data_IF_829747682794
#
_entry.id   IF_829747682794
#
_cell.length_a   1.000
_cell.length_b   1.000
_cell.length_c   1.000
_cell.angle_alpha   90.00
_cell.angle_beta   90.00
_cell.angle_gamma   90.00
#
_symmetry.space_group_name_H-M   'P 1'
#
loop_
_entity.id
_entity.type
_entity.pdbx_description
1 polymer ?
#
# COMPACT_ATOMS: atom_id res chain seq x y z
N UNK A 1 -31.05 -2.16 -27.45
CA UNK A 1 -30.09 -2.87 -27.03
C UNK A 1 -28.54 -3.41 -28.45
N UNK A 2 -29.15 -3.60 -29.67
CA UNK A 2 -28.32 -4.25 -30.56
C UNK A 2 -27.44 -2.83 -30.49
N UNK A 3 -28.09 -1.53 -30.79
CA UNK A 3 -26.54 -0.63 -31.45
C UNK A 3 -25.82 0.13 -30.70
N UNK A 4 -26.56 -0.64 -28.61
CA UNK A 4 -24.96 0.12 -27.30
C UNK A 4 -24.38 -0.93 -27.69
N UNK A 5 -24.53 -2.23 -27.86
CA UNK A 5 -23.55 -3.61 -28.13
C UNK A 5 -22.94 -3.36 -29.28
N UNK A 6 -23.31 -3.11 -30.51
CA UNK A 6 -22.61 -2.54 -31.60
C UNK A 6 -21.27 -1.54 -31.32
N UNK A 7 -21.63 -0.41 -30.57
CA UNK A 7 -20.92 0.63 -30.19
C UNK A 7 -20.31 0.13 -29.65
N UNK A 8 -19.91 -0.85 -28.42
CA UNK A 8 -19.18 -1.27 -27.38
C UNK A 8 -18.11 -2.41 -28.22
N UNK A 9 -18.66 -3.41 -29.26
CA UNK A 9 -18.13 -3.81 -29.87
C UNK A 9 -16.51 -3.58 -30.73
N UNK A 10 -17.28 -2.11 -31.48
CA UNK A 10 -15.96 -1.13 -32.42
C UNK A 10 -15.41 -0.58 -30.98
N UNK A 11 -14.89 -0.06 -29.97
CA UNK A 11 -14.64 0.56 -29.12
C UNK A 11 -13.32 -0.33 -28.38
N UNK A 12 -14.07 -1.64 -28.17
CA UNK A 12 -13.66 -2.92 -28.10
C UNK A 12 -11.96 -3.08 -28.76
N UNK A 13 -12.54 -3.16 -30.25
CA UNK A 13 -11.65 -3.53 -31.11
C UNK A 13 -10.79 -2.43 -31.47
N UNK A 14 -11.30 -0.64 -31.39
CA UNK A 14 -10.28 0.21 -31.64
C UNK A 14 -9.10 0.33 -30.15
N UNK A 15 -9.76 -0.34 -29.27
CA UNK A 15 -8.43 -0.37 -28.05
C UNK A 15 -7.59 -1.08 -28.59
N UNK A 16 -8.12 -2.53 -29.12
CA UNK A 16 -7.20 -3.59 -28.93
C UNK A 16 -6.28 -3.46 -30.15
N UNK A 17 -6.97 -2.76 -31.38
CA UNK A 17 -5.64 -2.40 -32.26
C UNK A 17 -4.66 -1.24 -32.23
N UNK A 18 -5.12 -0.65 -31.06
CA UNK A 18 -3.84 0.46 -30.67
C UNK A 18 -2.62 -0.39 -29.92
N UNK A 19 -1.73 -1.19 -30.22
CA UNK A 19 -0.25 -2.13 -29.36
C UNK A 19 0.16 -1.03 -28.62
N UNK A 20 -0.11 0.42 -29.24
CA UNK A 20 0.68 1.21 -27.85
C UNK A 20 0.30 1.44 -26.70
N UNK A 21 -0.65 2.39 -26.73
CA UNK A 21 -2.03 1.84 -25.51
C UNK A 21 -2.26 0.69 -24.93
N UNK A 22 -2.36 -0.68 -25.46
CA UNK A 22 -2.24 -1.63 -24.59
C UNK A 22 -0.74 -2.12 -24.17
N UNK A 23 0.17 -1.90 -24.54
CA UNK A 23 1.63 -1.75 -24.26
C UNK A 23 1.77 -0.90 -22.97
N UNK A 24 1.27 0.33 -23.06
CA UNK A 24 1.63 0.85 -21.79
C UNK A 24 0.04 0.56 -20.64
N UNK A 25 -1.17 0.35 -20.95
CA UNK A 25 -1.59 -0.04 -19.74
C UNK A 25 -1.44 -1.22 -19.21
N UNK A 26 -0.47 -1.93 -19.60
CA UNK A 26 -0.44 -3.43 -19.15
C UNK A 26 1.05 -3.38 -18.97
N UNK A 27 2.08 -2.87 -19.50
CA UNK A 27 3.38 -2.84 -19.24
C UNK A 27 3.39 -1.57 -17.95
N UNK A 28 3.28 -1.19 -18.07
CA UNK A 28 3.23 0.19 -16.75
C UNK A 28 2.53 -0.89 -15.37
N UNK A 29 1.71 -0.81 -14.99
CA UNK A 29 1.37 -2.12 -13.97
C UNK A 29 2.17 -2.27 -13.51
N UNK A 30 2.55 -3.15 -14.67
CA UNK A 30 3.82 -5.01 -14.05
C UNK A 30 4.61 -4.01 -13.58
N UNK A 31 5.68 -3.48 -14.60
CA UNK A 31 7.19 -2.00 -13.87
C UNK A 31 6.47 -1.52 -12.78
N UNK A 32 5.73 -0.85 -12.60
CA UNK A 32 5.46 -0.08 -10.79
C UNK A 32 5.02 -1.27 -10.18
N UNK A 33 4.30 -2.24 -9.89
CA UNK A 33 4.41 -3.56 -9.01
C UNK A 33 5.55 -3.68 -8.67
N UNK A 34 6.28 -4.10 -9.99
CA UNK A 34 7.75 -4.47 -9.47
C UNK A 34 8.48 -3.44 -9.26
N UNK A 35 9.24 -2.54 -9.45
CA UNK A 35 9.37 -1.33 -8.80
C UNK A 35 9.21 -1.19 -7.28
N UNK A 36 7.46 -0.88 -7.14
CA UNK A 36 7.63 -0.71 -5.70
C UNK A 36 7.63 -1.79 -4.57
N UNK A 37 7.11 -2.70 -5.51
CA UNK A 37 7.72 -4.40 -4.21
C UNK A 37 8.82 -4.68 -4.43
N UNK A 38 10.06 -4.19 -4.85
CA UNK A 38 11.44 -4.72 -5.11
C UNK A 38 11.83 -3.67 -3.98
N UNK A 39 12.10 -2.68 -4.93
CA UNK A 39 12.77 -1.52 -4.41
C UNK A 39 12.44 -0.37 -3.17
N UNK A 40 11.25 -0.94 -2.84
CA UNK A 40 10.34 -0.32 -1.01
C UNK A 40 10.32 -1.24 0.06
N UNK A 41 11.01 -1.88 0.28
CA UNK A 41 11.38 -2.48 1.15
C UNK A 41 12.25 -1.77 1.92
N UNK A 42 11.55 -1.27 3.37
CA UNK A 42 11.94 -1.33 4.66
C UNK A 42 12.34 -2.38 5.83
N UNK A 43 12.13 -3.78 4.97
CA UNK A 43 12.62 -4.86 5.49
C UNK A 43 13.77 -5.14 6.41
N UNK A 44 14.02 -4.92 7.40
CA UNK A 44 15.68 -4.67 7.97
C UNK A 44 16.22 -6.61 7.41
N UNK A 45 16.88 -6.21 7.20
CA UNK A 45 18.19 -7.19 6.34
C UNK A 45 19.68 -7.11 6.16
N UNK A 46 20.07 -7.87 7.21
CA UNK A 46 21.92 -7.19 7.67
C UNK A 46 21.99 -5.94 8.27
N UNK A 47 20.90 -5.66 8.94
CA UNK A 47 21.40 -4.40 10.04
C UNK A 47 22.39 -4.62 10.73
N UNK A 48 23.17 -3.34 10.33
CA UNK A 48 24.39 -3.29 11.02
C UNK A 48 24.57 -2.89 12.52
N UNK A 49 24.68 -3.69 13.10
CA UNK A 49 24.67 -3.28 14.98
C UNK A 49 25.94 -2.90 15.31
N UNK A 50 26.21 -2.28 16.43
CA UNK A 50 27.25 -2.01 17.22
C UNK A 50 26.83 -2.50 18.53
N UNK A 51 27.86 -3.19 19.64
CA UNK A 51 27.86 -3.95 20.68
C UNK A 51 28.54 -3.32 21.42
N UNK A 52 28.15 -2.77 22.79
CA UNK A 52 28.34 -2.30 24.03
C UNK A 52 28.38 -3.41 25.02
N UNK A 53 28.84 -4.85 25.19
CA UNK A 53 29.20 -5.55 25.82
C UNK A 53 29.76 -5.56 27.28
N UNK A 54 29.35 -4.94 28.25
CA UNK A 54 29.66 -4.62 29.40
C UNK A 54 30.12 -5.48 30.41
N UNK A 55 29.39 -6.85 30.68
CA UNK A 55 28.68 -8.25 31.24
C UNK A 55 29.82 -9.04 30.75
N UNK A 56 30.13 -9.72 29.64
CA UNK A 56 30.73 -10.66 29.04
C UNK A 56 30.73 -11.75 29.50
N UNK A 57 30.19 -11.71 29.54
CA UNK A 57 28.98 -12.98 31.07
C UNK A 57 28.21 -14.30 28.96
N UNK A 58 28.35 -15.54 29.82
CA UNK A 58 27.39 -16.18 29.17
C UNK A 58 26.27 -16.06 28.51
N UNK A 59 25.39 -15.60 29.18
CA UNK A 59 23.83 -15.07 28.60
C UNK A 59 24.25 -14.36 27.88
N UNK A 60 25.02 -13.26 28.38
CA UNK A 60 25.37 -11.79 26.85
C UNK A 60 26.01 -12.86 25.63
N UNK A 61 26.98 -13.52 25.74
CA UNK A 61 27.16 -13.76 24.32
C UNK A 61 26.07 -14.71 23.45
N UNK A 62 25.40 -15.55 24.58
CA UNK A 62 24.07 -16.10 23.98
C UNK A 62 22.89 -15.42 23.16
N UNK A 63 22.90 -14.46 24.13
CA UNK A 63 22.03 -12.94 23.25
C UNK A 63 22.55 -12.58 21.85
N UNK A 64 24.00 -12.26 21.91
CA UNK A 64 24.72 -11.55 20.85
C UNK A 64 24.36 -12.82 19.70
N UNK A 65 24.74 -13.99 19.99
CA UNK A 65 24.47 -15.04 19.09
C UNK A 65 22.92 -15.43 18.57
N UNK A 66 22.30 -15.06 19.16
CA UNK A 66 20.83 -15.23 19.18
C UNK A 66 20.47 -14.11 17.71
N UNK A 67 21.15 -13.11 18.15
CA UNK A 67 20.70 -11.56 17.49
C UNK A 67 21.40 -12.15 16.05
N UNK A 68 22.70 -12.38 16.00
CA UNK A 68 23.48 -12.40 14.75
C UNK A 68 23.27 -13.75 14.09
N UNK A 69 22.32 -14.73 14.73
CA UNK A 69 22.12 -16.44 13.50
C UNK A 69 20.57 -16.16 12.91
N UNK A 70 20.54 -14.83 13.94
CA UNK A 70 18.68 -14.81 13.27
C UNK A 70 18.79 -14.46 11.83
N UNK A 71 19.36 -13.64 11.25
CA UNK A 71 19.96 -13.09 9.32
C UNK A 71 19.44 -11.82 9.66
N UNK A 72 19.14 -10.81 10.14
CA UNK A 72 18.52 -9.76 10.57
C UNK A 72 19.97 -9.23 11.01
N UNK A 73 20.81 -9.15 11.77
CA UNK A 73 21.59 -8.41 12.34
C UNK A 73 22.86 -8.63 12.02
N UNK A 74 24.19 -7.96 11.34
CA UNK A 74 25.10 -8.26 11.49
C UNK A 74 26.14 -7.29 12.70
N UNK A 75 26.94 -7.95 13.36
CA UNK A 75 28.23 -6.98 14.29
C UNK A 75 28.71 -6.32 13.58
N UNK A 76 28.78 -5.06 13.40
CA UNK A 76 30.02 -4.51 12.70
C UNK A 76 31.10 -4.43 13.46
N UNK A 77 30.57 -3.57 15.26
CA UNK A 77 31.96 -3.66 15.61
C UNK A 77 31.51 -3.47 17.17
N UNK A 78 32.39 -3.81 18.03
CA UNK A 78 32.22 -3.82 19.75
C UNK A 78 32.94 -2.35 20.10
N UNK A 79 32.34 -2.09 21.00
CA UNK A 79 32.31 -0.74 21.86
C UNK A 79 33.02 -1.09 22.96
N UNK A 80 33.66 -0.08 23.66
CA UNK A 80 34.29 0.06 24.68
C UNK A 80 33.62 0.59 26.23
N UNK A 81 33.43 1.79 25.31
CA UNK A 81 32.62 2.75 26.25
C UNK A 81 31.35 3.44 25.63
N UNK A 82 30.80 3.96 27.01
CA UNK A 82 29.24 4.79 26.84
C UNK A 82 29.91 5.78 25.56
N UNK A 83 30.69 6.44 25.88
CA UNK A 83 31.24 7.41 24.86
C UNK A 83 31.07 7.29 23.57
N UNK A 84 31.32 5.94 23.08
CA UNK A 84 31.55 5.48 21.78
C UNK A 84 30.52 5.54 21.23
N UNK A 85 29.31 4.63 21.81
CA UNK A 85 27.66 5.05 21.23
C UNK A 85 27.51 6.07 20.26
N UNK A 86 27.98 7.45 20.73
CA UNK A 86 27.18 8.06 19.85
C UNK A 86 28.14 8.47 18.80
N UNK A 87 29.57 8.11 18.77
CA UNK A 87 30.37 8.20 17.95
C UNK A 87 30.27 7.04 16.90
N UNK A 88 29.94 5.82 17.36
CA UNK A 88 29.47 4.79 16.65
C UNK A 88 28.09 5.09 15.29
N UNK A 89 27.36 5.87 15.21
CA UNK A 89 26.11 6.15 13.99
C UNK A 89 27.13 7.50 13.54
N UNK A 90 28.10 8.25 13.81
CA UNK A 90 29.02 8.98 12.66
C UNK A 90 28.94 8.70 11.52
N UNK A 91 29.24 7.51 11.38
CA UNK A 91 29.50 6.90 9.51
C UNK A 91 28.62 6.26 8.94
N UNK A 92 27.42 6.64 9.75
CA UNK A 92 25.55 5.94 9.09
C UNK A 92 26.14 4.37 8.89
N UNK A 93 26.83 3.61 9.18
CA UNK A 93 26.82 2.13 9.09
C UNK A 93 25.77 1.81 10.56
N UNK A 94 26.45 1.94 11.17
CA UNK A 94 25.25 1.42 11.75
C UNK A 94 24.03 2.20 12.51
N UNK A 95 23.09 1.02 12.45
CA UNK A 95 21.76 1.77 12.53
C UNK A 95 21.10 0.96 13.83
N UNK A 96 21.74 0.26 14.70
CA UNK A 96 21.15 0.37 15.96
C UNK A 96 22.47 -0.43 16.91
N UNK A 97 22.55 -0.10 18.44
CA UNK A 97 23.67 -0.09 19.48
C UNK A 97 22.69 -0.72 20.66
N UNK A 98 23.27 -2.50 20.97
CA UNK A 98 22.93 -2.86 21.97
C UNK A 98 24.09 -2.47 22.86
N UNK A 99 23.52 -1.97 24.11
CA UNK A 99 24.23 -2.11 25.16
C UNK A 99 23.77 -3.18 26.40
N UNK A 100 24.63 -3.88 26.77
CA UNK A 100 24.78 -5.09 27.85
C UNK A 100 25.40 -4.25 28.90
N UNK A 101 24.38 -4.43 30.49
CA UNK A 101 25.62 -3.57 31.69
C UNK A 101 26.01 -5.05 31.71
N UNK A 102 27.28 -4.33 33.31
CA UNK A 102 28.19 -4.98 33.33
C UNK A 102 27.27 -6.61 34.71
N UNK A 103 26.13 -6.15 34.75
CA UNK A 103 25.76 -7.07 36.15
C UNK A 103 24.91 -8.00 35.24
N UNK A 104 24.57 -8.20 34.26
CA UNK A 104 23.66 -8.96 33.64
C UNK A 104 23.30 -10.22 33.64
N UNK A 105 24.32 -10.97 33.59
CA UNK A 105 24.11 -12.26 34.44
C UNK A 105 23.75 -12.45 36.20
N UNK A 106 23.99 -11.58 37.18
CA UNK A 106 23.58 -11.37 38.06
C UNK A 106 22.22 -10.45 38.14
N UNK A 107 22.15 -10.27 37.89
CA UNK A 107 20.57 -9.30 37.57
C UNK A 107 19.96 -10.19 37.24
N UNK A 108 20.06 -11.24 36.18
CA UNK A 108 18.85 -12.09 35.38
C UNK A 108 18.28 -13.14 36.82
N UNK A 109 19.77 -13.84 37.51
CA UNK A 109 19.61 -15.26 38.20
C UNK A 109 19.19 -14.14 40.09
N UNK A 110 19.83 -13.05 40.14
CA UNK A 110 19.46 -12.86 41.57
C UNK A 110 17.94 -12.25 41.55
N UNK A 111 17.71 -10.66 40.78
CA UNK A 111 16.90 -9.91 40.56
C UNK A 111 15.38 -10.10 39.84
N UNK A 112 15.55 -10.93 39.32
CA UNK A 112 14.37 -12.12 38.02
C UNK A 112 14.62 -10.41 36.91
N UNK A 113 14.83 -9.92 36.67
CA UNK A 113 15.09 -8.71 35.44
C UNK A 113 16.41 -8.30 35.34
N UNK A 114 16.55 -8.66 34.46
CA UNK A 114 18.11 -8.14 33.30
C UNK A 114 17.71 -7.14 32.20
N UNK A 115 18.28 -5.80 32.53
CA UNK A 115 17.93 -4.52 31.32
C UNK A 115 19.01 -4.75 30.13
N UNK A 116 18.55 -4.67 29.46
CA UNK A 116 18.84 -4.39 27.88
C UNK A 116 18.47 -3.11 26.99
N UNK A 117 19.75 -1.98 26.61
CA UNK A 117 19.07 -0.99 26.29
C UNK A 117 19.89 -1.05 24.70
N UNK A 118 18.39 -0.59 23.84
CA UNK A 118 18.42 -0.50 22.37
C UNK A 118 18.10 0.62 22.01
N UNK A 119 19.55 1.29 21.46
CA UNK A 119 19.75 2.72 20.63
C UNK A 119 19.61 2.45 19.43
N UNK A 120 18.97 2.98 18.91
CA UNK A 120 18.71 2.96 16.91
C UNK A 120 18.98 4.48 16.58
N UNK A 121 19.70 4.98 15.37
CA UNK A 121 19.60 5.63 14.35
C UNK A 121 18.26 6.07 13.86
N UNK A 122 17.56 6.94 14.59
CA UNK A 122 16.04 7.69 13.89
C UNK A 122 16.38 8.89 12.77
N UNK A 123 17.09 8.28 12.39
CA UNK A 123 16.93 9.40 10.81
C UNK A 123 16.32 9.06 9.46
N UNK A 124 16.22 7.70 9.65
CA UNK A 124 15.06 6.99 9.31
C UNK A 124 13.95 6.15 10.57
N UNK A 125 12.94 7.24 10.69
CA UNK A 125 12.06 6.39 11.62
C UNK A 125 11.55 5.52 11.47
N UNK A 126 11.11 4.98 10.75
CA UNK A 126 10.71 3.40 10.03
C UNK A 126 11.73 2.15 10.15
N UNK A 127 12.57 2.74 9.42
CA UNK A 127 13.88 1.27 9.80
C UNK A 127 14.73 1.63 11.44
N UNK A 128 13.84 2.85 12.03
CA UNK A 128 14.54 2.57 13.38
C UNK A 128 13.38 1.86 14.19
N UNK A 129 12.49 2.04 13.98
CA UNK A 129 10.97 1.42 14.68
C UNK A 129 11.28 -0.29 14.40
N UNK A 130 10.97 -0.77 13.21
CA UNK A 130 11.68 -1.83 12.29
C UNK A 130 12.55 -2.75 13.64
N UNK A 131 14.26 -2.23 13.11
CA UNK A 131 14.99 -2.53 13.63
C UNK A 131 15.14 -2.99 15.25
N UNK A 132 14.85 -2.22 16.01
CA UNK A 132 14.05 -1.83 17.40
C UNK A 132 13.12 -2.81 17.73
N UNK A 133 12.02 -3.14 17.30
CA UNK A 133 10.79 -4.08 17.41
C UNK A 133 11.52 -5.80 17.05
N UNK A 134 12.24 -5.59 15.49
CA UNK A 134 12.82 -7.14 16.11
C UNK A 134 13.87 -7.32 16.78
N UNK A 135 14.75 -6.21 17.25
CA UNK A 135 15.78 -6.56 18.27
C UNK A 135 15.02 -7.29 19.25
N UNK A 136 13.86 -6.43 19.81
CA UNK A 136 12.90 -6.44 21.29
C UNK A 136 12.22 -8.04 20.96
N UNK A 137 11.92 -8.05 19.72
CA UNK A 137 11.20 -9.95 19.68
C UNK A 137 12.26 -11.12 19.69
N UNK A 138 13.52 -10.60 19.38
CA UNK A 138 14.60 -11.75 19.19
C UNK A 138 15.13 -11.65 21.25
N UNK A 139 14.87 -10.86 21.54
CA UNK A 139 15.56 -10.67 23.20
C UNK A 139 14.55 -11.47 23.61
N UNK A 140 12.99 -11.20 23.52
CA UNK A 140 11.94 -11.72 24.15
C UNK A 140 12.13 -13.23 23.89
N UNK A 141 12.29 -13.97 22.70
CA UNK A 141 12.44 -15.41 22.28
C UNK A 141 13.62 -16.15 23.17
N UNK A 142 14.81 -15.38 23.34
CA UNK A 142 15.79 -15.68 24.28
C UNK A 142 15.80 -15.52 25.41
N UNK A 143 15.03 -14.77 26.41
CA UNK A 143 14.09 -14.83 27.08
C UNK A 143 13.25 -15.92 27.83
N UNK A 144 13.20 -16.19 27.05
CA UNK A 144 11.70 -17.70 26.90
C UNK A 144 12.66 -18.92 26.65
N UNK A 145 13.85 -18.85 26.50
CA UNK A 145 14.27 -20.58 26.40
C UNK A 145 15.38 -20.62 27.14
N UNK A 146 15.67 -19.31 27.86
CA UNK A 146 16.77 -19.12 29.24
C UNK A 146 16.06 -19.90 30.35
N UNK A 147 14.99 -19.39 30.83
CA UNK A 147 13.43 -19.24 31.64
C UNK A 147 13.58 -20.67 32.20
N UNK A 148 14.52 -21.42 33.13
CA UNK A 148 13.82 -22.70 33.45
C UNK A 148 12.28 -22.72 34.48
N UNK A 149 12.10 -21.90 34.98
CA UNK A 149 10.64 -21.39 35.60
C UNK A 149 9.87 -20.88 35.47
N UNK A 150 8.38 -21.45 35.59
CA UNK A 150 7.73 -20.68 35.34
C UNK A 150 7.65 -19.50 36.66
N UNK A 151 7.56 -18.03 36.48
CA UNK A 151 7.27 -17.08 37.28
C UNK A 151 8.11 -17.05 38.78
N UNK A 152 9.04 -16.14 38.92
CA UNK A 152 9.78 -15.55 40.22
C UNK A 152 9.68 -14.27 40.10
N UNK A 153 8.38 -13.90 40.24
CA UNK A 153 8.50 -11.84 40.77
C UNK A 153 9.04 -11.24 39.73
N UNK A 154 7.83 -10.28 39.45
CA UNK A 154 7.89 -8.90 39.58
C UNK A 154 8.16 -8.31 37.74
N UNK A 155 7.52 -8.62 37.07
CA UNK A 155 7.06 -7.48 36.22
C UNK A 155 5.80 -8.38 35.11
N UNK A 156 4.40 -7.90 34.51
CA UNK A 156 3.77 -8.51 33.86
C UNK A 156 4.13 -8.39 32.38
N UNK A 157 4.64 -9.98 31.92
CA UNK A 157 5.68 -10.61 30.87
C UNK A 157 4.15 -9.60 29.94
N UNK A 158 4.97 -8.64 29.18
CA UNK A 158 3.90 -8.47 27.96
C UNK A 158 4.44 -9.59 26.80
N UNK A 159 3.74 -10.30 26.47
CA UNK A 159 3.99 -10.94 25.31
C UNK A 159 3.02 -10.45 23.98
N UNK A 160 4.08 -9.69 23.60
CA UNK A 160 3.21 -9.14 21.83
C UNK A 160 3.36 -9.45 20.82
N UNK A 161 1.97 -10.04 20.44
CA UNK A 161 2.00 -11.07 19.17
C UNK A 161 1.21 -10.40 18.72
N UNK A 162 2.10 -10.06 17.42
CA UNK A 162 1.38 -9.40 16.07
C UNK A 162 0.67 -10.54 15.45
N UNK A 163 -0.78 -10.30 15.29
CA UNK A 163 -1.99 -11.18 14.89
C UNK A 163 -1.30 -10.92 13.38
N UNK A 164 -1.31 -9.72 12.23
CA UNK A 164 -1.31 -9.22 10.88
C UNK A 164 0.15 -9.09 10.75
N UNK A 165 0.63 -9.54 10.01
CA UNK A 165 2.13 -9.12 9.84
C UNK A 165 3.08 -9.37 10.74
N UNK A 166 3.23 -10.60 10.98
CA UNK A 166 4.23 -11.20 12.13
C UNK A 166 5.78 -10.40 12.19
N UNK A 167 5.78 -10.96 10.55
CA UNK A 167 7.22 -10.98 10.26
C UNK A 167 7.61 -9.22 9.93
N UNK A 168 6.77 -8.23 9.75
CA UNK A 168 6.66 -6.68 9.67
C UNK A 168 6.73 -6.39 8.25
N UNK A 169 6.42 -7.34 7.21
CA UNK A 169 6.76 -7.81 5.75
C UNK A 169 6.09 -6.04 5.02
N UNK A 170 6.64 -5.28 4.79
CA UNK A 170 6.77 -4.20 3.98
C UNK A 170 6.18 -4.10 2.95
N UNK A 171 5.86 -5.48 2.30
CA UNK A 171 4.82 -5.71 1.03
C UNK A 171 3.64 -5.62 1.48
N UNK A 172 3.34 -5.61 2.50
CA UNK A 172 2.12 -5.79 3.01
C UNK A 172 1.23 -4.45 3.00
N UNK A 173 1.59 -3.03 3.07
CA UNK A 173 1.54 -1.96 3.21
C UNK A 173 1.82 -1.33 1.52
N UNK A 174 2.67 -1.81 1.08
CA UNK A 174 3.17 -1.40 -0.63
C UNK A 174 1.92 -2.08 -1.56
N UNK A 175 1.48 -3.06 -1.45
CA UNK A 175 1.45 -3.52 -2.99
C UNK A 175 -0.29 -3.16 -3.11
N UNK A 176 -1.50 -3.16 -1.92
CA UNK A 176 -2.37 -2.67 -1.40
C UNK A 176 -2.52 -1.42 -2.47
N UNK A 177 -1.41 -0.75 -1.70
CA UNK A 177 -1.29 1.05 -2.03
C UNK A 177 -1.04 1.21 -3.35
N UNK A 178 -0.02 0.63 -4.04
CA UNK A 178 -0.28 0.23 -5.40
C UNK A 178 -1.14 -0.05 -6.09
N UNK A 179 -1.53 -1.45 -6.22
CA UNK A 179 -2.73 -1.96 -6.65
C UNK A 179 -3.91 -0.28 -6.72
N UNK A 180 -4.19 -0.04 -5.91
CA UNK A 180 -4.76 1.39 -5.45
C UNK A 180 -4.52 2.60 -6.22
N UNK A 181 -2.85 2.64 -6.55
CA UNK A 181 -2.82 3.72 -7.20
C UNK A 181 -3.03 3.13 -8.96
N UNK A 182 -2.44 2.30 -9.47
CA UNK A 182 -2.73 1.99 -10.77
C UNK A 182 -4.19 1.61 -10.59
N UNK A 183 -5.12 1.31 -10.52
CA UNK A 183 -6.31 1.23 -10.36
C UNK A 183 -7.29 2.42 -10.82
N UNK A 184 -6.70 2.99 -9.91
CA UNK A 184 -7.20 4.60 -9.82
C UNK A 184 -6.81 5.35 -11.62
N UNK A 185 -5.78 5.50 -11.47
CA UNK A 185 -4.82 6.58 -12.62
C UNK A 185 -5.51 5.67 -14.04
N UNK A 186 -5.14 4.40 -13.86
CA UNK A 186 -5.22 3.70 -15.66
C UNK A 186 -6.89 3.95 -16.13
N UNK A 187 -7.71 3.55 -15.06
CA UNK A 187 -8.92 3.78 -15.23
C UNK A 187 -9.54 5.06 -15.83
N UNK A 188 -9.52 5.82 -14.36
CA UNK A 188 -9.50 7.39 -14.87
C UNK A 188 -9.11 7.95 -15.52
N UNK A 189 -8.14 7.78 -16.03
CA UNK A 189 -7.33 8.75 -17.14
C UNK A 189 -7.77 8.34 -18.39
N UNK A 190 -7.52 6.65 -18.57
CA UNK A 190 -8.15 5.95 -20.17
C UNK A 190 -9.52 6.58 -20.16
N UNK A 191 -10.24 6.53 -19.45
CA UNK A 191 -12.02 7.09 -19.22
C UNK A 191 -11.63 8.47 -19.83
N UNK A 192 -11.09 9.07 -18.80
CA UNK A 192 -10.54 10.84 -19.10
C UNK A 192 -10.17 10.90 -20.37
N UNK A 193 -9.62 10.22 -20.53
CA UNK A 193 -8.63 10.66 -22.38
C UNK A 193 -9.63 10.30 -23.51
N UNK A 194 -10.64 9.25 -22.74
CA UNK A 194 -11.34 8.54 -24.09
C UNK A 194 -12.43 9.37 -24.73
N UNK A 195 -13.20 10.05 -23.38
CA UNK A 195 -14.25 10.85 -23.70
C UNK A 195 -13.67 12.32 -23.97
N UNK A 196 -12.39 12.92 -23.71
CA UNK A 196 -12.24 14.38 -23.85
C UNK A 196 -11.67 14.36 -25.16
N UNK A 197 -10.98 12.99 -25.95
CA UNK A 197 -10.99 12.78 -27.42
C UNK A 197 -12.07 13.03 -28.02
N UNK A 198 -13.53 12.71 -27.73
CA UNK A 198 -14.15 12.98 -28.87
C UNK A 198 -14.75 14.40 -28.15
N UNK A 199 -14.25 15.69 -27.77
CA UNK A 199 -14.75 16.83 -27.36
C UNK A 199 -13.68 17.59 -28.15
N UNK A 200 -12.41 17.13 -28.20
CA UNK A 200 -11.38 17.75 -28.88
C UNK A 200 -11.36 17.65 -30.64
N UNK A 201 -11.82 16.26 -30.52
CA UNK A 201 -11.93 16.41 -32.24
C UNK A 201 -13.42 16.86 -33.10
N UNK A 202 -14.25 17.16 -31.74
CA UNK A 202 -15.42 17.86 -32.18
C UNK A 202 -16.53 16.54 -32.71
N UNK A 203 -15.98 15.18 -32.63
CA UNK A 203 -16.92 13.95 -33.08
C UNK A 203 -18.05 14.24 -32.54
N UNK A 204 -18.13 14.44 -31.06
CA UNK A 204 -19.47 14.68 -30.44
C UNK A 204 -20.69 15.29 -31.22
N UNK A 205 -20.06 16.72 -31.72
CA UNK A 205 -21.16 17.12 -32.45
C UNK A 205 -22.00 16.30 -33.49
N UNK A 206 -21.31 15.16 -34.43
CA UNK A 206 -22.03 14.43 -35.19
C UNK A 206 -22.31 13.18 -34.60
N UNK A 207 -22.02 12.86 -33.43
CA UNK A 207 -22.44 12.04 -32.57
C UNK A 207 -23.70 12.93 -31.95
N UNK A 208 -23.97 14.00 -31.65
CA UNK A 208 -25.49 14.47 -31.29
C UNK A 208 -26.10 14.79 -32.23
N UNK A 209 -26.01 14.36 -33.64
CA UNK A 209 -26.91 14.25 -34.58
C UNK A 209 -27.02 12.98 -35.02
N UNK A 210 -26.63 12.27 -34.34
CA UNK A 210 -27.21 10.02 -34.02
C UNK A 210 -28.27 10.22 -33.10
N UNK A 211 -28.71 9.46 -33.35
CA UNK A 211 -30.31 9.07 -32.36
C UNK A 211 -29.19 8.54 -31.00
N UNK A 212 -28.17 8.92 -30.62
CA UNK A 212 -27.87 8.29 -29.81
C UNK A 212 -27.40 9.10 -28.63
N UNK A 213 -28.44 9.10 -27.50
CA UNK A 213 -28.33 9.19 -26.10
C UNK A 213 -27.17 9.25 -25.09
N UNK A 214 -26.45 10.59 -24.99
CA UNK A 214 -25.04 11.21 -24.46
C UNK A 214 -24.91 10.04 -23.32
N UNK A 215 -25.60 9.45 -22.29
CA UNK A 215 -25.35 8.29 -21.47
C UNK A 215 -25.35 6.99 -22.16
N UNK A 216 -25.67 6.08 -23.44
CA UNK A 216 -25.64 5.62 -24.07
C UNK A 216 -23.84 5.79 -24.79
N UNK A 217 -23.63 6.69 -25.15
CA UNK A 217 -21.61 7.02 -25.69
C UNK A 217 -21.30 6.55 -24.36
N UNK A 218 -21.40 7.34 -22.96
CA UNK A 218 -20.58 7.00 -21.82
C UNK A 218 -20.46 5.62 -21.51
N UNK A 219 -21.38 5.08 -21.78
CA UNK A 219 -21.70 3.59 -20.90
C UNK A 219 -20.93 2.81 -22.25
N UNK A 220 -21.04 3.05 -23.69
CA UNK A 220 -20.57 2.63 -24.93
C UNK A 220 -19.06 2.26 -24.24
N UNK A 221 -18.47 3.38 -23.66
CA UNK A 221 -16.99 3.35 -23.86
C UNK A 221 -16.56 3.02 -22.33
N UNK A 222 -17.23 2.80 -21.18
CA UNK A 222 -16.36 2.73 -19.89
C UNK A 222 -16.91 0.91 -19.77
N UNK A 223 -17.62 0.34 -20.48
CA UNK A 223 -17.54 -1.06 -20.52
C UNK A 223 -16.16 -1.77 -21.08
N UNK A 224 -15.74 -1.65 -22.73
CA UNK A 224 -14.65 -1.87 -22.75
C UNK A 224 -13.59 -1.19 -21.91
N UNK A 225 -13.46 -0.32 -21.17
CA UNK A 225 -12.02 0.41 -20.47
C UNK A 225 -12.27 -0.71 -19.13
N UNK A 226 -13.49 -0.89 -18.58
CA UNK A 226 -14.06 -2.09 -17.27
C UNK A 226 -12.96 -3.26 -17.44
N UNK A 227 -13.29 -3.90 -18.57
CA UNK A 227 -13.03 -5.28 -19.54
C UNK A 227 -11.37 -5.17 -19.24
N UNK A 228 -10.89 -4.42 -19.41
CA UNK A 228 -9.41 -4.18 -19.70
C UNK A 228 -8.43 -3.73 -18.55
N UNK A 229 -8.99 -2.74 -17.59
CA UNK A 229 -9.01 -2.75 -16.74
C UNK A 229 -9.07 -3.70 -15.12
N UNK A 230 -10.12 -4.82 -15.67
CA UNK A 230 -10.03 -5.91 -15.27
C UNK A 230 -9.28 -7.01 -15.36
N UNK A 231 -9.06 -7.23 -16.50
CA UNK A 231 -7.72 -8.06 -16.75
C UNK A 231 -6.40 -7.59 -16.61
N UNK A 232 -6.14 -6.18 -15.96
CA UNK A 232 -5.05 -5.63 -15.48
C UNK A 232 -4.67 -5.95 -13.72
N UNK A 233 -6.18 -5.83 -13.35
CA UNK A 233 -6.22 -6.12 -12.10
C UNK A 233 -6.25 -7.77 -11.50
N UNK A 234 -6.17 -8.52 -12.61
CA UNK A 234 -5.98 -9.71 -12.51
C UNK A 234 -4.54 -10.08 -12.51
N UNK A 235 -3.60 -9.50 -13.99
CA UNK A 235 -2.52 -9.49 -14.00
C UNK A 235 -1.82 -8.84 -12.39
N UNK A 236 -2.20 -7.71 -11.59
CA UNK A 236 -1.25 -7.74 -10.32
C UNK A 236 -1.72 -8.43 -9.82
N UNK A 237 -3.15 -8.97 -9.37
CA UNK A 237 -3.19 -9.94 -8.10
C UNK A 237 -2.44 -11.14 -8.42
N UNK A 238 -2.25 -11.54 -9.65
CA UNK A 238 -1.10 -12.43 -10.02
C UNK A 238 -0.04 -12.00 -9.00
N UNK A 239 0.65 -11.30 -9.72
CA UNK A 239 2.05 -10.79 -9.05
C UNK A 239 2.12 -10.46 -7.65
N UNK A 240 1.04 -10.35 -6.82
CA UNK A 240 0.84 -9.92 -5.41
C UNK A 240 1.11 -11.45 -5.16
N UNK A 241 0.40 -11.74 -5.52
CA UNK A 241 0.44 -13.56 -4.72
C UNK A 241 1.80 -14.10 -4.95
N UNK A 242 2.08 -14.56 -6.47
CA UNK A 242 3.32 -15.23 -6.99
C UNK A 242 4.76 -14.74 -6.90
N UNK A 243 4.58 -13.18 -7.15
CA UNK A 243 5.99 -12.73 -6.45
C UNK A 243 6.49 -11.98 -5.42
N UNK A 244 4.99 -11.86 -4.60
CA UNK A 244 5.71 -10.87 -3.37
C UNK A 244 5.18 -11.57 -2.33
N UNK A 245 4.64 -12.92 -2.32
CA UNK A 245 3.99 -13.87 -1.16
C UNK A 245 2.78 -13.15 -0.70
N UNK A 246 1.83 -12.51 -1.32
CA UNK A 246 1.04 -11.63 -0.97
C UNK A 246 0.20 -12.97 -0.16
N UNK A 247 -0.28 -12.64 1.52
CA UNK A 247 -1.24 -13.58 1.67
C UNK A 247 -3.09 -13.34 1.16
N UNK A 248 -4.18 -14.05 0.66
CA UNK A 248 -5.20 -13.99 -0.04
C UNK A 248 -6.02 -14.52 1.10
N UNK A 249 -6.02 -14.54 2.02
CA UNK A 249 -6.39 -15.07 3.46
C UNK A 249 -8.45 -15.22 3.25
N UNK A 250 -8.84 -14.39 2.35
CA UNK A 250 -10.22 -13.74 2.21
C UNK A 250 -11.03 -14.39 1.33
N UNK A 251 -12.10 -14.25 1.09
CA UNK A 251 -12.83 -15.05 -0.28
C UNK A 251 -11.97 -13.90 -1.51
N UNK A 252 -12.18 -14.72 -2.24
CA UNK A 252 -11.73 -14.13 -4.21
C UNK A 252 -12.58 -13.34 -4.46
N UNK A 253 -14.05 -13.89 -4.01
CA UNK A 253 -14.97 -13.04 -4.72
C UNK A 253 -15.60 -12.24 -4.22
N UNK A 254 -15.10 -11.64 -2.86
CA UNK A 254 -15.29 -10.72 -2.58
C UNK A 254 -14.02 -9.47 -2.86
N UNK A 255 -12.88 -10.68 -2.64
CA UNK A 255 -11.73 -9.74 -3.55
C UNK A 255 -11.65 -9.03 -4.94
N UNK A 256 -12.62 -9.29 -5.40
CA UNK A 256 -13.15 -9.00 -6.93
C UNK A 256 -14.10 -8.21 -6.72
N UNK A 257 -15.25 -7.94 -6.15
CA UNK A 257 -16.45 -7.22 -5.86
C UNK A 257 -15.59 -5.80 -5.37
N UNK A 258 -14.44 -6.21 -4.55
CA UNK A 258 -14.18 -4.57 -4.03
C UNK A 258 -13.24 -4.21 -5.01
N UNK A 259 -12.76 -4.72 -6.07
CA UNK A 259 -11.65 -4.57 -7.24
C UNK A 259 -12.43 -3.86 -8.25
N UNK A 260 -14.30 -4.05 -8.58
CA UNK A 260 -14.64 -4.06 -9.41
C UNK A 260 -15.38 -2.49 -9.30
N UNK A 261 -15.82 -2.78 -7.68
CA UNK A 261 -16.62 -1.98 -7.47
C UNK A 261 -15.43 -0.15 -7.53
N UNK A 262 -13.98 -0.37 -7.10
CA UNK A 262 -13.12 0.36 -7.08
C UNK A 262 -12.90 1.26 -8.45
N UNK A 263 -12.71 0.13 -9.31
CA UNK A 263 -12.40 0.60 -11.01
C UNK A 263 -13.89 1.51 -11.57
N UNK A 264 -15.08 1.06 -10.79
CA UNK A 264 -16.07 1.61 -11.34
C UNK A 264 -16.54 3.17 -10.56
N UNK A 265 -15.88 3.50 -9.59
CA UNK A 265 -15.55 4.67 -8.94
C UNK A 265 -14.39 5.49 -9.11
N UNK A 266 -13.40 5.00 -9.63
CA UNK A 266 -12.39 5.31 -10.40
C UNK A 266 -12.40 5.78 -11.55
N UNK A 267 -13.27 5.02 -12.69
CA UNK A 267 -14.12 5.36 -14.02
C UNK A 267 -14.85 6.61 -14.10
N UNK A 268 -15.94 6.33 -12.77
CA UNK A 268 -16.67 7.54 -12.50
C UNK A 268 -16.34 8.98 -12.30
N UNK A 269 -14.69 8.55 -11.66
CA UNK A 269 -14.18 9.84 -11.42
C UNK A 269 -13.56 10.46 -12.63
N UNK A 270 -13.09 9.55 -13.56
CA UNK A 270 -12.60 10.31 -14.89
C UNK A 270 -13.61 10.51 -15.76
N UNK A 271 -14.84 9.77 -16.18
CA UNK A 271 -15.76 11.03 -16.60
C UNK A 271 -16.32 12.01 -15.94
N UNK A 272 -16.24 12.59 -14.92
CA UNK A 272 -16.03 14.01 -14.03
C UNK A 272 -15.37 14.56 -14.23
N UNK A 273 -13.77 14.32 -14.61
CA UNK A 273 -12.23 14.86 -15.33
C UNK A 273 -13.04 15.70 -16.61
N UNK A 274 -13.31 14.42 -17.39
CA UNK A 274 -13.94 15.11 -18.69
C UNK A 274 -14.22 16.13 -18.64
N UNK A 275 -15.30 15.65 -17.72
CA UNK A 275 -17.05 16.73 -18.00
C UNK A 275 -15.94 18.33 -18.12
N UNK A 276 -14.91 18.48 -17.19
CA UNK A 276 -14.12 19.62 -16.90
C UNK A 276 -13.31 20.08 -17.98
N UNK A 277 -12.97 19.22 -18.56
CA UNK A 277 -11.83 19.76 -20.05
C UNK A 277 -12.18 19.51 -21.42
N UNK A 278 -11.15 19.73 -21.97
CA UNK A 278 -11.36 20.11 -23.46
C UNK A 278 -10.25 19.25 -23.84
N UNK A 279 -9.29 19.33 -23.75
CA UNK A 279 -7.99 18.54 -24.67
C UNK A 279 -7.45 17.28 -23.42
N UNK A 280 -7.32 16.24 -24.06
CA UNK A 280 -6.52 15.35 -24.07
C UNK A 280 -5.50 15.08 -23.08
N UNK A 281 -4.72 15.86 -23.35
CA UNK A 281 -3.33 16.20 -22.43
C UNK A 281 -3.76 16.73 -21.09
N UNK A 282 -4.67 18.25 -21.27
CA UNK A 282 -4.90 18.65 -19.96
C UNK A 282 -5.48 17.32 -19.22
N UNK A 283 -6.48 16.65 -19.81
CA UNK A 283 -7.07 15.57 -19.14
C UNK A 283 -6.53 14.46 -18.26
N UNK A 284 -5.38 14.11 -19.39
CA UNK A 284 -4.11 13.00 -19.10
C UNK A 284 -3.57 13.54 -17.94
N UNK A 285 -2.89 14.82 -17.54
CA UNK A 285 -2.05 15.71 -16.59
C UNK A 285 -3.28 15.79 -15.30
N UNK A 286 -4.49 16.05 -15.27
CA UNK A 286 -5.16 16.22 -13.56
C UNK A 286 -5.73 14.78 -13.58
N UNK A 287 -5.73 13.85 -14.34
CA UNK A 287 -5.86 13.05 -14.24
C UNK A 287 -4.93 12.20 -13.36
N UNK A 288 -3.65 12.22 -13.98
CA UNK A 288 -2.12 11.30 -13.09
C UNK A 288 -1.66 12.23 -12.10
N UNK A 289 -1.86 13.41 -11.81
CA UNK A 289 -1.58 14.05 -10.40
C UNK A 289 -2.44 14.34 -9.80
N UNK A 290 -3.91 14.97 -10.38
CA UNK A 290 -5.04 14.73 -9.19
C UNK A 290 -5.55 13.47 -8.66
N UNK A 291 -5.11 12.52 -9.17
CA UNK A 291 -5.14 10.91 -8.56
C UNK A 291 -3.79 10.49 -7.92
N UNK A 292 -2.94 10.82 -8.34
CA UNK A 292 -1.45 10.32 -8.45
C UNK A 292 -1.11 10.85 -6.23
N UNK A 293 -1.09 12.03 -6.18
CA UNK A 293 -1.36 12.49 -4.99
C UNK A 293 -1.50 12.39 -4.00
N UNK A 294 -3.23 12.25 -4.38
CA UNK A 294 -4.36 12.07 -3.26
C UNK A 294 -4.20 10.49 -2.77
N UNK A 295 -3.57 9.51 -4.27
CA UNK A 295 -3.56 8.33 -3.72
C UNK A 295 -2.72 7.58 -3.10
N UNK A 296 -1.03 8.56 -3.15
CA UNK A 296 0.01 8.22 -2.32
C UNK A 296 -0.21 8.84 -0.91
N UNK A 297 -0.87 10.02 -0.75
CA UNK A 297 -0.31 10.89 0.49
C UNK A 297 -1.50 10.75 1.76
N UNK A 298 -2.90 10.62 0.39
CA UNK A 298 -4.24 11.13 1.57
C UNK A 298 -4.97 9.76 1.47
N UNK A 299 -4.24 8.59 1.13
CA UNK A 299 -4.93 7.57 0.87
C UNK A 299 -4.66 6.47 2.42
N UNK A 300 -4.00 6.62 3.10
CA UNK A 300 -3.24 5.16 3.79
C UNK A 300 -2.43 4.37 3.19
N UNK A 301 -2.05 4.89 2.54
CA UNK A 301 -0.85 4.24 1.63
C UNK A 301 0.43 4.23 2.01
N UNK A 302 1.20 5.42 1.95
CA UNK A 302 2.71 5.51 2.30
C UNK A 302 2.35 6.15 3.66
N UNK A 303 1.50 7.40 3.96
CA UNK A 303 1.49 7.92 5.13
C UNK A 303 0.64 7.64 6.24
N UNK A 304 0.61 6.42 7.51
CA UNK A 304 -0.87 6.61 8.20
C UNK A 304 -1.80 7.58 8.11
N UNK A 305 -3.12 7.64 8.19
CA UNK A 305 -4.23 8.93 8.14
C UNK A 305 -4.20 9.61 9.53
N UNK A 306 -4.18 8.15 10.46
CA UNK A 306 -3.94 8.46 11.80
C UNK A 306 -2.87 9.76 12.48
N UNK A 307 -1.93 9.62 11.89
CA UNK A 307 -0.77 10.64 12.29
C UNK A 307 -1.09 12.02 11.38
N UNK A 308 -2.01 11.97 10.79
CA UNK A 308 -2.03 14.04 9.80
C UNK A 308 -2.83 14.31 10.77
N UNK A 309 -3.01 15.75 11.20
CA UNK A 309 -4.23 16.89 11.69
C UNK A 309 -5.42 16.34 10.80
N UNK A 310 -6.44 17.23 11.62
CA UNK A 310 -7.94 16.51 11.47
C UNK A 310 -8.70 16.94 10.58
N UNK A 311 -7.93 17.99 9.88
CA UNK A 311 -8.48 18.60 8.65
C UNK A 311 -8.11 18.46 7.84
N UNK A 312 -7.26 16.95 7.46
CA UNK A 312 -6.07 16.34 6.79
C UNK A 312 -7.26 15.49 6.71
N UNK A 313 -7.07 14.37 7.83
CA UNK A 313 -8.45 13.42 8.22
C UNK A 313 -9.33 13.08 7.30
N UNK A 314 -9.84 14.56 7.74
CA UNK A 314 -11.20 14.53 7.31
C UNK A 314 -11.16 14.64 5.57
N UNK A 315 -10.56 15.68 4.83
CA UNK A 315 -10.01 15.24 3.86
C UNK A 315 -9.80 13.98 3.23
N UNK A 316 -9.34 12.90 3.79
CA UNK A 316 -9.44 12.04 3.32
C UNK A 316 -10.26 11.39 3.03
N UNK A 317 -11.38 11.57 3.58
CA UNK A 317 -12.49 10.41 3.57
C UNK A 317 -12.93 10.72 2.22
N UNK A 318 -12.68 12.18 1.71
CA UNK A 318 -13.27 12.14 0.03
C UNK A 318 -12.65 11.58 -1.25
N UNK A 319 -11.41 11.45 -0.64
CA UNK A 319 -10.93 10.22 -1.81
C UNK A 319 -11.43 8.56 -1.73
N UNK A 320 -11.07 8.38 -3.00
CA UNK A 320 -12.09 6.80 -3.05
C UNK A 320 -10.83 5.92 -2.64
N UNK A 321 -9.59 5.87 -3.21
CA UNK A 321 -8.55 5.15 -2.51
C UNK A 321 -8.57 4.70 -0.87
N UNK A 322 -8.55 5.81 -0.29
CA UNK A 322 -8.62 5.63 1.41
C UNK A 322 -9.92 4.27 1.94
N UNK A 323 -11.12 4.33 1.00
CA UNK A 323 -11.78 3.41 1.16
C UNK A 323 -11.49 1.96 0.52
N UNK A 324 -10.83 1.93 -0.38
CA UNK A 324 -10.69 0.78 -1.04
C UNK A 324 -9.22 -0.38 -0.63
N UNK A 325 -8.06 0.72 0.12
CA UNK A 325 -6.83 0.79 0.51
C UNK A 325 -7.33 -0.23 2.08
N UNK A 326 -8.10 0.08 2.60
CA UNK A 326 -8.93 -0.54 3.88
C UNK A 326 -9.62 -1.54 3.73
N UNK A 327 -10.82 -1.63 2.69
CA UNK A 327 -11.26 -2.75 2.39
C UNK A 327 -10.41 -4.13 1.65
N UNK A 328 -9.22 -3.62 0.96
CA UNK A 328 -8.16 -4.48 0.27
C UNK A 328 -7.41 -5.33 1.12
N UNK A 329 -6.83 -4.22 2.38
CA UNK A 329 -6.01 -4.84 3.13
C UNK A 329 -6.96 -5.72 4.30
N UNK A 330 -7.88 -5.48 4.53
CA UNK A 330 -8.90 -6.32 5.17
C UNK A 330 -9.48 -7.61 4.82
N UNK A 331 -9.40 -7.99 2.99
CA UNK A 331 -9.57 -8.61 2.60
C UNK A 331 -8.88 -9.84 2.49
N UNK A 332 -7.66 -9.13 1.75
CA UNK A 332 -6.23 -9.76 1.87
C UNK A 332 -5.49 -10.43 3.16
N UNK A 333 -5.07 -8.99 3.77
CA UNK A 333 -4.26 -9.57 5.07
C UNK A 333 -5.42 -10.41 6.16
N UNK A 334 -6.39 -9.71 5.99
CA UNK A 334 -7.04 -10.19 7.78
C UNK A 334 -8.16 -11.01 7.40
N UNK A 335 -8.17 -11.70 6.02
CA UNK A 335 -9.42 -12.56 5.50
C UNK A 335 -10.85 -12.26 5.85
N UNK A 336 -11.32 -11.19 6.17
CA UNK A 336 -12.37 -10.90 7.05
C UNK A 336 -13.55 -11.09 5.81
N UNK A 337 -14.54 -11.66 5.93
CA UNK A 337 -15.76 -11.37 5.01
C UNK A 337 -16.59 -10.20 4.93
N UNK A 338 -17.48 -9.75 4.01
CA UNK A 338 -17.95 -8.75 3.87
C UNK A 338 -18.83 -7.60 4.69
N UNK A 339 -19.47 -8.17 6.15
CA UNK A 339 -19.66 -7.69 7.22
C UNK A 339 -18.75 -6.72 8.01
N UNK A 340 -17.51 -6.69 7.61
CA UNK A 340 -16.61 -5.90 8.33
C UNK A 340 -16.20 -4.60 7.22
N UNK A 341 -16.47 -4.63 5.69
CA UNK A 341 -16.08 -4.08 4.56
C UNK A 341 -17.23 -3.07 4.43
N UNK A 342 -18.67 -3.35 4.63
CA UNK A 342 -19.59 -3.07 3.85
C UNK A 342 -19.81 -1.24 3.67
N UNK A 343 -19.45 -0.71 5.08
CA UNK A 343 -19.06 0.69 4.87
C UNK A 343 -18.43 1.04 3.78
N UNK A 344 -17.27 0.62 3.42
CA UNK A 344 -16.65 1.00 2.54
C UNK A 344 -16.76 0.76 1.23
N UNK A 345 -17.48 -0.04 0.69
CA UNK A 345 -18.33 -0.88 -0.30
C UNK A 345 -18.99 0.20 -0.45
N UNK A 346 -20.51 0.56 0.40
CA UNK A 346 -21.16 1.35 0.24
C UNK A 346 -20.66 3.00 -0.24
N UNK A 347 -19.59 3.39 0.78
CA UNK A 347 -18.96 4.69 0.09
C UNK A 347 -18.49 4.91 -1.12
N UNK A 348 -17.50 3.86 -1.15
CA UNK A 348 -17.06 4.03 -2.72
C UNK A 348 -18.22 4.09 -3.74
N UNK A 349 -19.71 3.13 -3.78
CA UNK A 349 -20.80 3.03 -4.10
C UNK A 349 -21.58 4.16 -4.32
N UNK A 350 -21.23 5.06 -3.40
CA UNK A 350 -22.13 6.14 -3.50
C UNK A 350 -21.54 7.37 -4.17
N UNK A 351 -19.87 7.11 -3.77
CA UNK A 351 -19.20 7.96 -4.83
C UNK A 351 -18.60 8.04 -6.33
N UNK A 352 -19.27 6.81 -6.50
CA UNK A 352 -19.11 6.44 -7.93
C UNK A 352 -20.29 6.85 -8.45
N UNK A 353 -21.34 7.10 -8.09
CA UNK A 353 -23.43 7.45 -8.16
C UNK A 353 -22.88 8.78 -8.70
N UNK A 354 -22.12 9.34 -7.19
CA UNK A 354 -21.91 11.11 -7.49
C UNK A 354 -21.33 11.44 -8.36
N UNK A 355 -19.73 11.13 -8.59
CA UNK A 355 -19.45 11.42 -9.65
C UNK A 355 -19.78 11.07 -11.29
N UNK A 356 -20.35 9.58 -11.46
CA UNK A 356 -21.13 9.64 -12.30
C UNK A 356 -22.01 10.41 -12.74
N UNK A 357 -23.27 10.54 -11.67
CA UNK A 357 -24.12 11.66 -11.87
C UNK A 357 -23.75 13.04 -12.52
N UNK A 358 -22.75 14.14 -11.87
CA UNK A 358 -22.10 14.92 -11.71
C UNK A 358 -21.67 15.11 -12.95
N UNK A 359 -20.76 14.32 -13.74
CA UNK A 359 -19.73 14.15 -14.71
C UNK A 359 -21.13 14.10 -16.04
N UNK A 360 -21.89 13.13 -16.14
CA UNK A 360 -23.09 13.01 -17.40
C UNK A 360 -23.75 14.53 -16.83
N UNK A 361 -24.08 15.07 -16.00
CA UNK A 361 -24.89 15.61 -16.26
C UNK A 361 -24.09 17.08 -16.37
N UNK A 362 -23.10 17.39 -16.31
CA UNK A 362 -22.50 18.58 -16.86
C UNK A 362 -21.57 18.28 -18.24
N UNK A 363 -21.43 16.84 -18.73
CA UNK A 363 -21.35 16.62 -19.88
C UNK A 363 -22.60 17.01 -20.70
N UNK A 364 -23.87 16.42 -20.43
CA UNK A 364 -25.16 16.87 -21.02
C UNK A 364 -25.27 18.23 -21.12
N UNK A 365 -24.68 19.05 -20.25
CA UNK A 365 -25.00 20.75 -20.62
C UNK A 365 -24.19 21.82 -21.33
N UNK A 366 -22.79 20.51 -21.77
CA UNK A 366 -22.42 21.82 -22.57
C UNK A 366 -22.32 21.34 -24.15
N UNK A 367 -23.72 20.03 -24.43
CA UNK A 367 -23.86 20.18 -25.64
C UNK A 367 -24.80 19.96 -26.19
N UNK A 368 -25.98 20.58 -24.68
CA UNK A 368 -27.31 21.05 -24.98
C UNK A 368 -27.26 22.71 -25.30
#
# INVERSE_FOLDING_TARGET
>A
MKRTVAFIHKEFLHILRDKRTLLIVFAMPIVLVLLFGFAITTDVKDAKIAVLDNAKDELSIGLLNKLTSSGYFQTERYLNTNADVQSAFGDGKVKLVIVIPANFSKAYHHDGVAQVQLIADATDPNAAAAITAYANAIIHDYQTEISDAPQRGGLFGVIVKMYYNPELKSVYMYVPGVLALILAIISAMMTAISLTKEKEFGSFRTLSVSPLKIKTIVIGKVIPYLLISLIDTFIVLILSRFVFDMPINGSLVLLFVVCILFLFTSMSMGVLIASLVNSQQVAAIISIVGLFLPTTLLSGFIYPIENMPIILQTLCQAFPAKWFIVAIKSVMIKGVGLQYIWIELLVMMAMALIFLTIGIKKFSKQFA
#
